data_IF_039417503388
#
_entry.id   IF_039417503388
#
_cell.length_a   1.000
_cell.length_b   1.000
_cell.length_c   1.000
_cell.angle_alpha   90.00
_cell.angle_beta   90.00
_cell.angle_gamma   90.00
#
_symmetry.space_group_name_H-M   'P 1'
#
loop_
_entity.id
_entity.type
_entity.pdbx_description
1 polymer ?
#
# COMPACT_ATOMS: atom_id res chain seq x y z
N UNK A 1 27.44 7.90 -19.30
CA UNK A 1 27.22 7.89 -17.35
C UNK A 1 25.65 8.44 -17.35
N UNK A 2 24.86 7.80 -16.64
CA UNK A 2 23.58 7.57 -16.74
C UNK A 2 23.01 6.28 -16.83
N UNK A 3 21.73 6.12 -17.16
CA UNK A 3 21.42 4.83 -17.54
C UNK A 3 19.94 4.72 -18.17
N UNK A 4 19.68 3.76 -19.16
CA UNK A 4 18.93 3.61 -20.26
C UNK A 4 18.21 1.99 -19.49
N UNK A 5 16.68 2.11 -19.71
CA UNK A 5 15.77 1.25 -19.24
C UNK A 5 14.42 0.91 -19.93
N UNK A 6 14.57 -0.19 -20.66
CA UNK A 6 13.06 -0.34 -21.02
C UNK A 6 12.26 -1.50 -20.73
N UNK A 7 11.08 -2.17 -21.09
CA UNK A 7 10.34 -2.49 -20.45
C UNK A 7 9.03 -2.83 -21.49
N UNK A 8 8.39 -3.89 -22.10
CA UNK A 8 6.68 -3.75 -22.62
C UNK A 8 5.96 -3.56 -21.53
N UNK A 9 4.71 -3.14 -21.88
CA UNK A 9 3.72 -3.14 -21.04
C UNK A 9 2.34 -3.27 -22.08
N UNK A 10 1.93 -4.71 -21.33
CA UNK A 10 0.13 -5.09 -22.10
C UNK A 10 -1.07 -4.02 -21.70
N UNK A 11 -0.45 -2.92 -22.26
CA UNK A 11 -1.92 -2.06 -22.74
C UNK A 11 -1.48 -0.98 -23.66
N UNK A 12 -2.64 -0.22 -24.49
CA UNK A 12 -2.07 0.56 -25.77
C UNK A 12 -1.41 1.46 -25.11
N UNK A 13 -0.99 2.18 -26.23
CA UNK A 13 -0.36 3.32 -26.03
C UNK A 13 -0.84 4.45 -25.51
N UNK A 14 -1.88 5.12 -25.36
CA UNK A 14 -2.58 6.38 -25.38
C UNK A 14 -3.07 5.93 -23.89
N UNK A 15 -3.22 4.72 -23.69
CA UNK A 15 -3.57 4.83 -21.62
C UNK A 15 -2.22 4.26 -21.08
N UNK A 16 -1.11 3.42 -21.52
CA UNK A 16 0.39 3.85 -20.63
C UNK A 16 0.16 5.38 -20.57
N UNK A 17 0.14 5.77 -21.83
CA UNK A 17 0.68 7.59 -21.61
C UNK A 17 0.08 8.19 -21.08
N UNK A 18 -1.52 8.26 -20.91
CA UNK A 18 -2.53 9.14 -20.26
C UNK A 18 -2.33 8.66 -18.45
N UNK A 19 -1.96 7.11 -18.68
CA UNK A 19 -1.47 7.12 -16.60
C UNK A 19 -0.19 8.00 -16.33
N UNK A 20 0.75 8.35 -16.80
CA UNK A 20 1.54 8.77 -16.15
C UNK A 20 1.34 10.77 -15.64
N UNK A 21 -0.26 10.75 -16.52
CA UNK A 21 -0.40 12.13 -16.00
C UNK A 21 -1.62 12.25 -15.15
N UNK A 22 -2.09 11.02 -14.62
CA UNK A 22 -3.23 11.03 -13.28
C UNK A 22 -2.23 11.16 -12.11
N UNK A 23 -3.85 11.96 -11.23
CA UNK A 23 -2.93 12.09 -9.96
C UNK A 23 -2.76 10.32 -9.09
N UNK A 24 -1.31 10.56 -8.45
CA UNK A 24 -1.12 9.22 -8.07
C UNK A 24 -0.24 8.50 -8.48
N UNK A 25 -0.51 8.54 -10.07
CA UNK A 25 0.79 8.23 -10.93
C UNK A 25 2.49 8.47 -9.95
N UNK A 26 2.58 9.85 -9.97
CA UNK A 26 4.14 9.53 -9.32
C UNK A 26 3.84 9.02 -7.78
N UNK A 27 3.15 9.53 -7.15
CA UNK A 27 3.32 8.51 -5.86
C UNK A 27 3.14 7.09 -6.04
N UNK A 28 2.76 6.72 -7.03
CA UNK A 28 3.32 5.09 -7.20
C UNK A 28 4.77 4.84 -7.92
N UNK A 29 5.00 5.97 -8.88
CA UNK A 29 6.59 4.88 -9.03
C UNK A 29 7.44 5.89 -8.11
N UNK A 30 7.36 6.54 -7.35
CA UNK A 30 8.20 6.91 -6.54
C UNK A 30 8.63 5.41 -5.84
N UNK A 31 9.62 5.18 -5.49
CA UNK A 31 10.50 3.52 -5.09
C UNK A 31 10.31 3.78 -3.36
N UNK A 32 9.76 2.83 -2.45
CA UNK A 32 9.46 3.11 -1.21
C UNK A 32 11.21 3.20 -0.58
N UNK A 33 12.23 2.79 -0.90
CA UNK A 33 13.66 2.38 -0.40
C UNK A 33 14.61 4.07 -0.89
N UNK A 34 13.87 4.43 -1.99
CA UNK A 34 14.33 5.92 -1.99
C UNK A 34 14.07 7.07 -0.74
N UNK A 35 15.27 7.51 -0.56
CA UNK A 35 15.00 8.61 0.86
C UNK A 35 14.58 10.06 -0.07
N UNK A 36 12.75 9.80 -0.72
CA UNK A 36 12.08 10.79 -1.43
C UNK A 36 10.75 10.69 -0.98
N UNK A 37 10.21 11.95 -1.08
CA UNK A 37 8.68 11.80 -0.63
C UNK A 37 7.68 12.45 -1.87
N UNK A 38 6.84 12.17 -2.83
CA UNK A 38 5.90 13.49 -2.93
C UNK A 38 5.63 14.37 -2.35
N UNK A 39 5.98 15.82 -2.45
CA UNK A 39 5.46 16.90 -1.96
C UNK A 39 4.13 17.34 -3.28
N UNK A 40 4.39 17.48 -4.47
CA UNK A 40 3.64 18.09 -5.45
C UNK A 40 3.56 16.91 -6.55
N UNK A 41 2.69 17.01 -7.16
CA UNK A 41 2.41 16.21 -8.39
C UNK A 41 2.75 16.89 -9.47
N UNK A 42 2.86 16.95 -10.97
CA UNK A 42 2.56 17.54 -11.64
C UNK A 42 1.34 17.46 -12.43
N UNK A 43 0.68 18.74 -12.38
CA UNK A 43 -0.82 19.35 -13.16
C UNK A 43 -0.73 18.67 -14.40
N UNK A 44 0.67 18.82 -15.19
CA UNK A 44 0.57 18.30 -16.80
C UNK A 44 2.05 18.33 -17.34
N UNK A 45 2.36 16.92 -18.04
CA UNK A 45 3.27 16.40 -18.57
C UNK A 45 4.12 17.17 -19.35
N UNK A 46 3.31 18.28 -20.02
CA UNK A 46 4.02 19.20 -21.04
C UNK A 46 4.97 20.09 -20.19
N UNK A 47 4.56 20.84 -19.81
CA UNK A 47 5.06 22.09 -18.96
C UNK A 47 5.01 22.21 -17.15
N UNK A 48 4.17 21.38 -16.89
CA UNK A 48 3.90 21.02 -15.34
C UNK A 48 5.55 20.87 -14.38
N UNK A 49 5.09 20.87 -13.29
CA UNK A 49 6.18 21.04 -12.03
C UNK A 49 5.88 19.62 -10.85
N UNK A 50 6.66 18.62 -10.75
CA UNK A 50 6.39 17.75 -9.85
C UNK A 50 7.65 18.10 -8.82
N UNK A 51 7.45 18.28 -7.39
CA UNK A 51 8.36 18.59 -6.34
C UNK A 51 8.61 17.37 -5.03
N UNK A 52 9.53 16.48 -5.54
CA UNK A 52 10.32 15.69 -4.55
C UNK A 52 11.28 15.98 -3.20
N UNK A 53 10.19 15.77 -2.34
CA UNK A 53 11.21 16.02 -0.84
C UNK A 53 12.39 15.48 -0.28
N UNK A 54 13.33 15.90 -0.13
CA UNK A 54 14.44 15.05 0.37
C UNK A 54 14.79 15.37 1.91
N UNK A 55 15.45 14.52 2.63
CA UNK A 55 16.48 14.86 3.85
C UNK A 55 17.06 15.98 3.96
N UNK A 56 16.52 16.65 5.46
CA UNK A 56 16.94 17.93 5.58
C UNK A 56 16.27 19.45 4.89
N UNK A 57 15.13 18.90 4.54
CA UNK A 57 14.31 20.01 4.19
C UNK A 57 14.55 19.93 2.77
N UNK A 58 15.14 19.53 2.00
CA UNK A 58 15.95 19.72 0.45
C UNK A 58 14.92 19.49 -0.09
N UNK A 59 14.69 19.87 -1.58
CA UNK A 59 13.87 20.05 -2.53
C UNK A 59 14.23 19.41 -3.61
N UNK A 60 13.88 18.23 -4.48
CA UNK A 60 14.15 18.23 -6.35
C UNK A 60 13.03 18.46 -7.04
N UNK A 61 13.32 19.10 -7.87
CA UNK A 61 12.20 19.84 -8.61
C UNK A 61 12.52 19.56 -10.10
N UNK A 62 11.30 18.41 -10.68
CA UNK A 62 11.33 17.77 -11.89
C UNK A 62 10.58 19.07 -12.63
N UNK A 63 10.72 19.89 -13.86
CA UNK A 63 10.67 20.57 -14.54
C UNK A 63 10.29 19.79 -15.81
N UNK A 64 8.98 19.85 -16.42
CA UNK A 64 8.72 19.26 -17.60
C UNK A 64 8.93 20.28 -18.92
N UNK A 65 9.90 19.88 -19.71
CA UNK A 65 10.21 20.56 -21.56
C UNK A 65 8.81 20.33 -22.06
N UNK A 66 8.54 21.83 -22.15
CA UNK A 66 7.14 22.10 -23.30
C UNK A 66 7.48 21.86 -24.79
N UNK A 67 8.88 22.06 -25.31
CA UNK A 67 9.20 22.01 -26.26
C UNK A 67 9.69 20.63 -26.48
N UNK A 68 10.13 19.42 -26.10
CA UNK A 68 10.31 18.20 -25.78
C UNK A 68 8.74 17.11 -25.41
N UNK A 69 7.58 17.86 -25.49
CA UNK A 69 6.27 17.38 -25.52
C UNK A 69 6.07 16.49 -26.76
N UNK A 70 5.72 15.30 -27.06
CA UNK A 70 5.19 14.81 -28.17
C UNK A 70 4.00 13.66 -27.81
N UNK A 71 2.58 14.18 -27.08
CA UNK A 71 1.74 13.08 -26.90
C UNK A 71 1.27 12.27 -28.05
N UNK A 72 1.46 11.02 -27.92
CA UNK A 72 1.36 10.01 -26.42
C UNK A 72 2.85 9.57 -26.50
N UNK A 73 3.88 10.08 -27.13
CA UNK A 73 5.01 9.57 -27.08
C UNK A 73 6.27 9.64 -26.21
N UNK A 74 5.94 10.62 -25.88
CA UNK A 74 7.29 11.72 -25.09
C UNK A 74 6.77 12.80 -24.43
N UNK A 75 7.31 12.83 -23.00
CA UNK A 75 7.75 13.76 -21.97
C UNK A 75 9.11 13.75 -21.57
N UNK A 76 9.92 14.70 -20.75
CA UNK A 76 10.75 15.07 -20.47
C UNK A 76 10.93 15.98 -19.22
N UNK A 77 11.83 15.59 -18.43
CA UNK A 77 11.45 16.17 -17.01
C UNK A 77 13.13 16.95 -16.52
N UNK A 78 13.66 17.69 -16.63
CA UNK A 78 14.81 18.31 -15.92
C UNK A 78 14.81 18.82 -14.80
N UNK A 79 16.42 18.79 -13.60
CA UNK A 79 16.19 19.52 -12.60
C UNK A 79 16.14 20.74 -12.40
N UNK A 80 14.96 21.80 -11.87
CA UNK A 80 15.06 22.88 -12.03
C UNK A 80 15.95 23.63 -10.66
N UNK A 81 16.25 24.71 -10.77
CA UNK A 81 17.22 25.25 -9.61
C UNK A 81 15.98 26.03 -9.37
N UNK A 82 14.66 25.95 -9.15
CA UNK A 82 13.62 27.22 -8.51
C UNK A 82 13.43 26.95 -7.29
N UNK A 83 14.24 27.61 -6.29
CA UNK A 83 13.87 27.89 -4.64
C UNK A 83 15.70 27.59 -4.28
N UNK A 84 15.52 28.22 -3.34
CA UNK A 84 16.94 28.05 -2.13
C UNK A 84 16.81 26.46 -2.00
N UNK A 85 16.43 25.77 -1.24
CA UNK A 85 16.03 23.93 -1.23
C UNK A 85 16.61 23.67 -2.49
N UNK A 86 16.00 23.81 -3.27
CA UNK A 86 16.96 22.93 -4.84
C UNK A 86 18.26 23.29 -5.33
N UNK A 87 18.86 24.40 -4.96
CA UNK A 87 20.00 24.23 -4.83
C UNK A 87 20.84 23.13 -4.22
N UNK A 88 21.31 22.64 -3.42
CA UNK A 88 22.19 22.07 -2.86
C UNK A 88 22.38 20.45 -4.05
N UNK A 89 21.03 20.04 -4.39
CA UNK A 89 20.86 18.88 -4.94
C UNK A 89 21.51 19.07 -6.68
N UNK A 90 21.55 20.39 -7.28
CA UNK A 90 22.05 20.92 -8.11
C UNK A 90 23.87 21.11 -8.26
N UNK A 91 24.27 20.85 -6.88
CA UNK A 91 25.92 20.47 -6.73
C UNK A 91 26.27 19.30 -7.33
N UNK A 92 25.21 18.49 -7.09
CA UNK A 92 26.11 16.73 -7.45
C UNK A 92 25.85 16.91 -9.28
N UNK A 93 25.45 17.54 -9.74
CA UNK A 93 25.46 17.54 -11.46
C UNK A 93 24.03 18.26 -12.18
N UNK A 94 24.09 17.38 -13.17
CA UNK A 94 22.27 17.49 -13.93
C UNK A 94 21.87 16.55 -13.99
N UNK A 95 20.44 17.02 -14.88
CA UNK A 95 19.72 15.52 -14.70
C UNK A 95 18.52 15.78 -15.81
N UNK A 96 18.48 14.97 -16.30
CA UNK A 96 17.68 15.27 -17.73
C UNK A 96 17.13 13.42 -17.80
N UNK A 97 15.91 13.39 -17.79
CA UNK A 97 14.86 12.34 -17.78
C UNK A 97 14.05 12.15 -19.02
N UNK A 98 14.16 11.39 -19.54
CA UNK A 98 13.21 11.06 -21.03
C UNK A 98 12.15 9.99 -21.08
N UNK A 99 11.23 9.93 -21.30
CA UNK A 99 10.39 9.01 -20.85
C UNK A 99 9.89 9.13 -22.28
N UNK A 100 10.18 7.77 -23.08
CA UNK A 100 9.89 7.17 -24.55
C UNK A 100 8.72 6.43 -24.84
N UNK A 101 7.73 6.35 -25.26
CA UNK A 101 6.74 5.40 -25.07
C UNK A 101 6.70 5.02 -27.10
N UNK A 102 6.25 3.91 -27.14
CA UNK A 102 6.13 3.16 -28.70
C UNK A 102 4.96 2.22 -28.72
N UNK A 103 4.08 2.28 -29.70
CA UNK A 103 3.39 0.77 -29.43
C UNK A 103 4.48 -0.44 -30.29
N UNK A 104 4.49 -1.35 -29.49
CA UNK A 104 4.84 -2.78 -30.08
C UNK A 104 3.79 -3.26 -30.86
N UNK A 105 2.36 -3.29 -29.98
CA UNK A 105 1.53 -3.82 -30.98
C UNK A 105 0.17 -2.88 -30.74
N UNK A 106 -0.56 -2.92 -31.41
CA UNK A 106 -2.37 -2.48 -30.90
C UNK A 106 -2.27 -2.42 -29.08
N UNK A 107 -2.19 -3.21 -28.51
CA UNK A 107 -2.35 -4.30 -27.21
C UNK A 107 -1.33 -3.81 -26.10
N UNK A 108 -0.11 -2.99 -26.35
CA UNK A 108 1.20 -3.66 -26.04
C UNK A 108 2.11 -2.05 -26.30
N UNK A 109 2.18 -1.75 -25.15
CA UNK A 109 3.39 -0.54 -25.48
C UNK A 109 4.86 -0.41 -25.14
N UNK A 110 5.80 -0.29 -25.64
CA UNK A 110 7.18 -0.09 -25.37
C UNK A 110 7.39 1.05 -24.33
N UNK A 111 8.13 0.87 -23.49
CA UNK A 111 8.58 2.02 -22.15
C UNK A 111 9.69 2.18 -22.08
N UNK A 112 10.45 3.53 -22.87
CA UNK A 112 11.74 4.00 -22.11
C UNK A 112 12.30 4.60 -21.91
N UNK A 113 13.08 4.25 -20.69
CA UNK A 113 13.20 5.47 -20.23
C UNK A 113 15.03 5.78 -20.01
N UNK A 114 14.92 7.14 -20.52
CA UNK A 114 16.54 7.45 -20.36
C UNK A 114 17.35 8.95 -19.61
N UNK A 115 18.04 8.64 -18.67
CA UNK A 115 18.24 9.53 -18.04
C UNK A 115 19.77 9.83 -18.13
N UNK A 116 20.11 11.05 -18.60
CA UNK A 116 21.32 11.58 -18.61
C UNK A 116 21.51 12.40 -17.04
N UNK A 117 22.56 11.66 -16.74
CA UNK A 117 23.21 12.48 -15.17
C UNK A 117 24.27 12.37 -14.67
N UNK A 118 25.12 12.91 -14.21
CA UNK A 118 26.45 12.40 -13.55
C UNK A 118 26.24 10.81 -12.39
N UNK A 119 25.42 10.39 -12.18
CA UNK A 119 25.00 9.20 -10.80
C UNK A 119 25.27 8.44 -12.37
N UNK A 120 25.86 7.38 -11.79
CA UNK A 120 26.44 6.29 -12.38
C UNK A 120 25.12 5.05 -12.43
N UNK A 121 24.53 5.05 -13.54
CA UNK A 121 23.65 3.92 -13.58
C UNK A 121 23.00 2.66 -13.08
N UNK A 122 24.59 2.26 -12.71
CA UNK A 122 23.94 1.04 -11.91
C UNK A 122 23.51 1.39 -10.63
N UNK A 123 23.64 2.40 -9.95
CA UNK A 123 22.52 3.47 -8.55
C UNK A 123 21.52 3.30 -8.70
N UNK A 124 21.27 3.76 -10.26
CA UNK A 124 19.62 4.42 -10.81
C UNK A 124 18.89 2.94 -11.33
N UNK A 125 19.55 1.49 -11.40
CA UNK A 125 19.15 0.62 -11.72
C UNK A 125 17.77 0.05 -11.27
N UNK A 126 17.78 -0.10 -9.87
CA UNK A 126 17.14 -0.44 -8.90
C UNK A 126 15.60 0.27 -8.63
N UNK A 127 15.58 1.53 -9.06
CA UNK A 127 14.88 2.48 -9.68
C UNK A 127 13.71 2.34 -10.52
N UNK A 128 14.74 2.09 -11.43
CA UNK A 128 13.72 1.83 -12.73
C UNK A 128 13.53 0.10 -12.95
N UNK A 129 13.70 -0.16 -12.28
CA UNK A 129 13.35 -1.83 -11.84
C UNK A 129 11.91 -2.08 -11.28
N UNK A 130 12.19 -0.94 -10.38
CA UNK A 130 10.90 -0.80 -9.72
C UNK A 130 9.70 -0.08 -10.38
N UNK A 131 10.13 1.18 -10.82
CA UNK A 131 9.29 1.98 -11.85
C UNK A 131 8.26 1.05 -12.69
N UNK A 132 8.63 0.47 -13.53
CA UNK A 132 8.80 -0.45 -14.98
C UNK A 132 7.58 -1.60 -14.40
N UNK A 133 8.30 -2.01 -12.94
CA UNK A 133 7.38 -3.43 -12.57
C UNK A 133 6.19 -2.40 -11.74
N UNK A 134 5.81 -1.94 -11.26
CA UNK A 134 5.24 -0.65 -10.89
C UNK A 134 3.92 -0.54 -11.63
N UNK A 135 4.34 -0.03 -12.40
CA UNK A 135 3.52 0.99 -14.25
C UNK A 135 2.98 -0.72 -14.55
N UNK A 136 3.21 -1.54 -14.62
CA UNK A 136 3.18 -2.91 -15.75
C UNK A 136 1.50 -3.71 -14.66
N UNK A 137 2.25 -3.65 -13.21
CA UNK A 137 1.13 -4.47 -12.24
C UNK A 137 0.01 -3.00 -12.38
N UNK A 138 0.00 -1.65 -11.59
CA UNK A 138 -1.10 -0.98 -11.58
C UNK A 138 -1.80 -1.40 -12.74
N UNK A 139 -1.62 -1.06 -14.05
CA UNK A 139 -1.77 -1.11 -15.11
C UNK A 139 -2.75 -2.23 -15.38
N UNK A 140 -2.40 -3.42 -14.93
CA UNK A 140 -2.71 -5.09 -15.36
C UNK A 140 -4.12 -4.75 -14.05
N UNK A 141 -4.04 -3.96 -13.20
CA UNK A 141 -4.73 -4.57 -12.12
C UNK A 141 -6.27 -3.89 -12.16
N UNK A 142 -5.97 -1.95 -13.20
CA UNK A 142 -7.02 -1.41 -13.89
C UNK A 142 -7.53 -2.53 -14.81
N UNK A 143 -7.12 -3.08 -15.82
CA UNK A 143 -7.39 -3.78 -17.25
C UNK A 143 -8.48 -4.94 -16.20
N UNK A 144 -8.34 -5.31 -15.38
CA UNK A 144 -8.81 -6.30 -14.77
C UNK A 144 -10.36 -6.14 -14.14
N UNK A 145 -10.19 -4.74 -13.60
CA UNK A 145 -11.22 -4.53 -13.28
C UNK A 145 -12.32 -4.43 -14.83
N UNK A 146 -11.71 -3.08 -15.60
CA UNK A 146 -12.45 -2.79 -16.53
C UNK A 146 -12.69 -4.07 -17.43
N UNK A 147 -12.21 -4.92 -17.35
CA UNK A 147 -12.82 -6.53 -17.83
C UNK A 147 -13.12 -7.09 -17.26
N UNK A 148 -13.76 -7.09 -15.81
CA UNK A 148 -14.69 -7.05 -15.37
C UNK A 148 -16.04 -5.83 -15.39
N UNK A 149 -16.27 -5.54 -16.71
CA UNK A 149 -16.75 -4.15 -16.55
C UNK A 149 -17.38 -3.15 -15.41
N UNK A 150 -15.85 -2.99 -14.82
CA UNK A 150 -15.80 -1.65 -13.53
C UNK A 150 -15.58 -0.50 -14.24
N UNK A 151 -16.43 0.42 -14.57
CA UNK A 151 -16.40 1.70 -14.85
C UNK A 151 -15.55 2.99 -13.62
N UNK A 152 -15.51 4.05 -13.97
CA UNK A 152 -14.91 4.93 -13.26
C UNK A 152 -15.98 4.55 -11.54
N UNK A 153 -15.32 5.08 -10.53
CA UNK A 153 -15.97 4.97 -9.25
C UNK A 153 -15.96 5.85 -8.52
N UNK A 154 -16.39 6.36 -7.76
CA UNK A 154 -16.56 7.53 -6.71
C UNK A 154 -16.37 7.20 -5.51
N UNK A 155 -14.78 6.67 -4.92
CA UNK A 155 -14.64 6.03 -3.99
C UNK A 155 -14.58 6.83 -2.54
N UNK A 156 -14.95 6.63 -1.28
CA UNK A 156 -14.84 7.46 -0.03
C UNK A 156 -13.63 6.46 0.45
N UNK A 157 -12.47 7.03 0.98
CA UNK A 157 -11.66 6.59 1.87
C UNK A 157 -11.53 7.22 3.48
N UNK A 158 -11.32 6.45 4.21
CA UNK A 158 -10.92 6.62 6.02
C UNK A 158 -9.52 6.82 5.70
N UNK A 159 -8.60 7.04 6.83
CA UNK A 159 -7.60 6.50 7.06
C UNK A 159 -6.40 7.06 6.08
N UNK A 160 -7.16 7.87 4.52
CA UNK A 160 -6.47 8.38 3.25
C UNK A 160 -5.01 8.72 3.72
N UNK A 161 -4.63 9.02 5.01
CA UNK A 161 -3.55 9.55 5.15
C UNK A 161 -2.30 8.15 5.20
N UNK A 162 -2.87 7.61 5.85
CA UNK A 162 -1.93 6.34 6.06
C UNK A 162 -1.15 5.65 5.37
N UNK A 163 -0.23 4.46 5.60
CA UNK A 163 0.54 4.04 5.09
C UNK A 163 -0.18 3.06 3.70
N UNK A 164 -1.52 2.40 4.00
CA UNK A 164 -2.13 2.03 3.18
C UNK A 164 -3.10 2.50 2.00
N UNK A 165 -3.89 3.55 2.87
CA UNK A 165 -4.82 4.53 2.93
C UNK A 165 -4.27 5.55 1.60
N UNK A 166 -3.17 6.06 1.88
CA UNK A 166 -2.45 6.70 0.60
C UNK A 166 -2.13 6.33 -0.77
N UNK A 167 -1.09 4.97 -0.30
CA UNK A 167 -0.75 4.34 -1.40
C UNK A 167 -2.11 3.30 -2.33
N UNK A 168 -3.58 3.34 -1.62
CA UNK A 168 -4.36 2.84 -2.40
C UNK A 168 -5.50 3.88 -2.72
N UNK A 169 -4.98 5.16 -2.59
CA UNK A 169 -5.59 6.36 -3.04
C UNK A 169 -5.00 6.81 -4.36
N UNK A 170 -3.70 6.51 -4.33
CA UNK A 170 -2.67 6.59 -5.81
C UNK A 170 -3.14 5.76 -6.79
N UNK A 171 -3.31 4.48 -5.98
CA UNK A 171 -4.04 3.39 -6.65
C UNK A 171 -5.16 3.69 -7.33
N UNK A 172 -6.24 4.28 -7.27
CA UNK A 172 -7.65 4.35 -7.51
C UNK A 172 -7.39 5.57 -8.21
N UNK A 173 -6.93 6.88 -8.03
CA UNK A 173 -6.90 7.80 -8.75
C UNK A 173 -5.97 7.85 -10.16
N UNK A 174 -4.95 6.67 -9.83
CA UNK A 174 -4.08 6.71 -11.50
C UNK A 174 -5.22 6.10 -12.41
N UNK A 175 -5.92 4.87 -11.49
CA UNK A 175 -6.84 4.08 -12.45
C UNK A 175 -7.85 5.03 -12.68
N UNK A 176 -8.12 6.32 -12.77
CA UNK A 176 -9.40 7.32 -12.95
C UNK A 176 -10.57 6.72 -12.59
N UNK A 177 -10.65 6.14 -11.24
CA UNK A 177 -11.04 6.22 -9.96
C UNK A 177 -11.15 7.74 -9.26
N UNK A 178 -12.14 8.36 -8.73
CA UNK A 178 -12.53 9.88 -8.30
C UNK A 178 -12.49 9.37 -6.68
N UNK A 179 -11.22 9.75 -5.78
CA UNK A 179 -11.34 9.49 -4.56
C UNK A 179 -11.52 10.46 -3.83
N UNK A 180 -12.46 10.57 -2.68
CA UNK A 180 -13.50 11.13 -1.39
C UNK A 180 -12.43 10.84 -0.09
N UNK A 181 -11.18 12.20 0.35
CA UNK A 181 -10.86 11.58 1.27
C UNK A 181 -11.78 11.67 2.26
N UNK A 182 -11.65 11.09 3.31
CA UNK A 182 -12.91 11.12 4.96
C UNK A 182 -11.85 11.56 5.83
N UNK A 183 -11.95 13.06 6.44
CA UNK A 183 -10.62 13.30 7.40
C UNK A 183 -11.21 14.20 8.33
N UNK A 184 -10.36 13.88 9.42
CA UNK A 184 -10.78 14.22 10.70
C UNK A 184 -10.82 15.81 11.31
N UNK A 185 -9.84 17.08 9.99
CA UNK A 185 -9.85 18.20 10.04
C UNK A 185 -9.98 18.61 9.35
N UNK A 186 -10.56 20.25 9.12
CA UNK A 186 -11.22 21.03 7.80
C UNK A 186 -10.92 20.52 6.87
N UNK A 187 -11.39 20.00 5.55
CA UNK A 187 -10.97 19.89 4.37
C UNK A 187 -10.59 20.91 3.80
N UNK A 188 -9.13 20.65 2.91
CA UNK A 188 -8.63 21.43 2.33
C UNK A 188 -8.95 21.56 0.68
N UNK A 189 -9.30 20.30 0.03
CA UNK A 189 -10.27 20.70 -1.21
C UNK A 189 -11.44 19.95 -1.21
N UNK A 190 -11.88 19.96 -2.65
CA UNK A 190 -13.10 18.89 -2.83
C UNK A 190 -13.39 18.05 -2.50
N UNK A 191 -11.99 17.23 -2.84
CA UNK A 191 -12.40 15.82 -2.35
C UNK A 191 -11.67 15.28 -1.25
N UNK A 192 -11.91 16.13 -0.44
CA UNK A 192 -11.94 16.20 1.16
C UNK A 192 -13.35 16.65 1.44
N UNK A 193 -13.73 15.15 2.14
CA UNK A 193 -15.26 15.31 3.12
C UNK A 193 -14.68 15.25 4.58
N UNK A 194 -15.19 16.49 5.69
CA UNK A 194 -14.90 16.38 7.37
C UNK A 194 -15.68 15.34 7.47
N UNK A 195 -15.07 14.14 8.20
CA UNK A 195 -15.51 12.64 9.19
C UNK A 195 -15.00 13.31 10.50
N UNK A 196 -16.00 13.16 11.54
CA UNK A 196 -16.07 12.69 12.60
C UNK A 196 -16.47 11.57 13.03
N UNK A 197 -15.66 10.62 13.62
CA UNK A 197 -16.35 9.17 13.93
C UNK A 197 -16.83 9.32 15.04
N UNK A 198 -16.94 10.07 15.76
CA UNK A 198 -18.33 9.80 17.00
C UNK A 198 -20.01 10.56 16.01
N UNK A 199 -19.83 11.58 15.32
CA UNK A 199 -21.31 11.85 14.58
C UNK A 199 -20.81 12.00 13.52
N UNK A 200 -21.07 11.30 12.20
CA UNK A 200 -20.76 11.59 10.77
C UNK A 200 -21.97 12.44 10.13
N UNK A 201 -21.54 13.28 9.66
CA UNK A 201 -22.36 14.39 9.31
C UNK A 201 -23.72 13.27 8.51
N UNK A 202 -24.62 13.88 8.46
CA UNK A 202 -25.61 13.48 7.10
C UNK A 202 -25.34 13.83 5.89
N UNK A 203 -25.27 13.07 4.62
CA UNK A 203 -25.30 13.13 3.41
C UNK A 203 -22.92 12.89 3.21
N UNK A 204 -22.64 12.57 4.51
CA UNK A 204 -21.56 12.18 4.34
C UNK A 204 -21.13 11.46 3.23
N UNK A 205 -21.90 10.52 2.80
CA UNK A 205 -21.06 9.46 1.59
C UNK A 205 -22.33 9.91 0.44
N UNK A 206 -23.13 10.86 0.41
CA UNK A 206 -23.88 11.58 -1.23
C UNK A 206 -22.58 11.46 -2.21
N UNK A 207 -22.86 10.41 -3.23
CA UNK A 207 -23.06 10.58 -4.91
C UNK A 207 -21.45 9.77 -4.42
N UNK A 208 -21.23 8.50 -3.49
CA UNK A 208 -20.17 7.59 -3.60
C UNK A 208 -20.59 6.20 -3.60
N UNK A 209 -20.08 5.80 -4.47
CA UNK A 209 -20.52 4.61 -4.90
C UNK A 209 -19.80 3.02 -3.95
N UNK A 210 -18.43 3.27 -3.34
CA UNK A 210 -18.31 2.53 -2.83
C UNK A 210 -17.52 3.50 -1.51
N UNK A 211 -16.84 2.59 -0.29
CA UNK A 211 -16.82 2.89 0.58
C UNK A 211 -15.36 1.94 1.14
N UNK A 212 -14.04 2.69 1.46
CA UNK A 212 -12.77 1.88 1.99
C UNK A 212 -12.80 2.66 4.02
N UNK A 213 -13.02 1.61 4.50
CA UNK A 213 -12.82 1.79 5.79
C UNK A 213 -11.71 1.73 6.54
N UNK A 214 -10.51 2.29 6.45
CA UNK A 214 -8.94 2.01 6.87
C UNK A 214 -8.67 2.81 8.13
N UNK A 215 -9.56 3.74 8.63
CA UNK A 215 -9.13 4.17 9.76
C UNK A 215 -9.08 3.40 11.28
N UNK A 216 -7.96 3.34 12.20
CA UNK A 216 -7.34 3.24 13.35
C UNK A 216 -6.63 3.61 14.23
N UNK A 217 -6.50 3.47 15.34
CA UNK A 217 -5.61 4.19 16.18
C UNK A 217 -4.34 2.41 15.68
N UNK A 218 -3.06 2.73 15.88
CA UNK A 218 -2.02 1.75 15.83
C UNK A 218 -2.32 0.54 17.07
N UNK A 219 -2.27 -0.40 16.68
CA UNK A 219 -2.12 -1.37 17.40
C UNK A 219 -0.87 -1.96 18.35
N UNK A 220 0.61 -1.34 17.87
CA UNK A 220 1.91 -1.29 18.41
C UNK A 220 1.46 -0.34 19.25
N UNK A 221 2.18 -1.01 20.61
CA UNK A 221 2.24 -0.40 22.01
C UNK A 221 1.56 -1.63 23.17
N UNK A 222 2.36 -0.71 24.53
CA UNK A 222 2.21 -2.27 24.90
C UNK A 222 0.30 -2.34 25.49
N UNK A 223 0.00 -2.82 25.73
CA UNK A 223 -1.56 -3.36 26.35
C UNK A 223 -1.75 -3.17 27.27
N UNK A 224 -1.94 -1.95 27.88
CA UNK A 224 -2.58 -1.36 29.07
C UNK A 224 -4.01 -0.94 28.89
N UNK A 225 -4.40 -0.79 30.21
CA UNK A 225 -6.03 -0.78 30.49
C UNK A 225 -6.54 0.63 29.12
N UNK A 226 -5.87 1.69 29.34
CA UNK A 226 -5.78 2.55 27.94
C UNK A 226 -5.61 2.59 26.78
N UNK A 227 -4.58 1.50 26.23
CA UNK A 227 -4.47 1.78 25.55
C UNK A 227 -5.19 0.59 24.61
N UNK A 228 -5.62 -0.58 25.46
CA UNK A 228 -6.54 -1.68 25.21
C UNK A 228 -8.12 -0.68 24.56
N UNK A 229 -8.59 0.04 25.37
CA UNK A 229 -9.95 1.19 25.28
C UNK A 229 -9.96 1.68 24.06
N UNK A 230 -8.75 2.93 23.91
CA UNK A 230 -8.21 3.34 22.76
C UNK A 230 -8.46 2.58 21.41
N UNK A 231 -7.65 1.26 21.33
CA UNK A 231 -7.94 0.59 20.31
C UNK A 231 -9.56 -0.16 19.88
N UNK A 232 -10.33 -0.14 20.77
CA UNK A 232 -11.45 -0.67 20.81
C UNK A 232 -12.64 0.78 20.03
N UNK A 233 -12.19 1.54 21.14
CA UNK A 233 -13.15 3.22 20.67
C UNK A 233 -12.41 3.55 19.51
N UNK A 234 -11.27 3.46 18.88
CA UNK A 234 -10.89 3.93 17.24
C UNK A 234 -11.23 3.13 16.38
N UNK A 235 -11.94 1.73 16.66
CA UNK A 235 -12.18 0.85 15.73
C UNK A 235 -14.23 0.67 15.88
N UNK A 236 -14.19 0.22 16.62
CA UNK A 236 -16.01 -0.25 17.15
C UNK A 236 -17.29 0.65 17.12
N UNK A 237 -17.06 1.80 17.26
CA UNK A 237 -17.83 2.85 17.12
C UNK A 237 -17.84 3.50 16.11
N UNK A 238 -16.73 4.21 15.56
CA UNK A 238 -16.59 4.54 14.37
C UNK A 238 -16.95 3.49 13.36
N UNK A 239 -16.57 2.54 13.41
CA UNK A 239 -16.70 1.83 12.55
C UNK A 239 -18.46 1.13 11.77
N UNK A 240 -19.12 1.56 13.13
CA UNK A 240 -20.54 1.12 13.29
C UNK A 240 -21.22 2.59 12.85
N UNK A 241 -20.75 3.73 13.17
CA UNK A 241 -21.64 4.68 12.32
C UNK A 241 -21.59 5.04 11.31
N UNK A 242 -20.01 4.59 11.01
CA UNK A 242 -19.77 4.54 9.52
C UNK A 242 -20.75 4.35 8.56
N UNK A 243 -20.96 2.81 8.95
CA UNK A 243 -22.07 1.74 8.31
C UNK A 243 -23.14 2.11 8.46
N UNK A 244 -23.85 2.92 9.69
CA UNK A 244 -24.94 3.35 9.82
C UNK A 244 -25.26 4.27 8.39
N UNK A 245 -24.26 5.26 8.26
CA UNK A 245 -23.90 6.33 7.40
C UNK A 245 -24.01 6.05 5.92
N UNK A 246 -23.64 4.47 5.40
CA UNK A 246 -23.56 4.02 4.57
C UNK A 246 -25.07 3.32 4.10
N UNK A 247 -25.92 3.33 5.17
CA UNK A 247 -26.87 2.67 4.71
C UNK A 247 -27.93 3.65 4.68
N UNK A 248 -27.47 4.26 3.80
CA UNK A 248 -29.24 5.66 3.91
C UNK A 248 -29.51 5.24 2.31
N UNK A 249 -30.52 5.99 1.67
CA UNK A 249 -30.99 5.97 0.28
C UNK A 249 -30.06 6.61 -0.42
N UNK A 250 -29.56 6.18 -1.83
CA UNK A 250 -28.71 6.89 -2.44
C UNK A 250 -27.11 6.77 -2.08
N UNK A 251 -27.06 5.92 -1.23
CA UNK A 251 -25.65 5.18 -0.49
C UNK A 251 -24.87 4.57 -1.10
N UNK A 252 -23.98 4.12 -0.96
CA UNK A 252 -22.87 3.28 -1.57
C UNK A 252 -23.40 1.77 -1.87
N UNK A 253 -22.79 1.28 -2.37
CA UNK A 253 -23.12 -0.29 -2.77
C UNK A 253 -22.48 -1.20 -2.17
N UNK A 254 -20.72 -1.02 -2.12
CA UNK A 254 -20.19 -1.81 -1.10
C UNK A 254 -19.51 -1.08 -0.18
N UNK A 255 -19.12 -1.52 1.04
CA UNK A 255 -18.57 -1.34 2.37
C UNK A 255 -17.49 -2.13 2.84
N UNK A 256 -16.11 -2.06 2.02
CA UNK A 256 -14.90 -2.50 2.68
C UNK A 256 -14.44 -1.78 3.70
N UNK A 257 -14.05 -3.15 4.70
CA UNK A 257 -13.19 -2.57 5.74
C UNK A 257 -12.16 -3.80 6.17
N UNK A 258 -11.17 -2.45 6.80
CA UNK A 258 -10.01 -3.29 7.37
C UNK A 258 -10.11 -4.34 8.54
N UNK A 259 -9.63 -5.08 8.41
CA UNK A 259 -9.55 -6.09 9.73
C UNK A 259 -8.36 -6.46 9.88
N UNK A 260 -8.19 -8.09 10.53
CA UNK A 260 -6.52 -8.26 10.60
C UNK A 260 -7.07 -9.64 11.02
N UNK A 261 -5.68 -10.61 10.70
CA UNK A 261 -5.82 -12.41 10.89
C UNK A 261 -5.24 -12.39 12.19
N UNK A 262 -5.45 -11.24 13.25
CA UNK A 262 -5.67 -10.97 14.94
C UNK A 262 -7.31 -11.75 14.87
N UNK A 263 -7.82 -11.99 14.03
CA UNK A 263 -9.41 -12.54 14.43
C UNK A 263 -9.03 -13.81 14.72
N UNK A 264 -7.87 -14.76 14.57
CA UNK A 264 -7.85 -16.13 14.58
C UNK A 264 -7.03 -16.19 15.98
N UNK A 265 -6.92 -15.32 16.39
CA UNK A 265 -5.94 -15.39 18.09
C UNK A 265 -4.48 -15.55 17.81
N UNK A 266 -3.61 -14.86 18.79
CA UNK A 266 -2.07 -15.11 18.49
C UNK A 266 -1.62 -16.25 18.18
N UNK A 267 -2.09 -17.13 18.67
CA UNK A 267 -1.66 -18.79 18.50
C UNK A 267 -2.17 -19.93 18.22
N UNK A 268 -2.41 -20.51 16.73
CA UNK A 268 -2.81 -21.29 16.03
C UNK A 268 -1.86 -22.56 15.73
N UNK A 269 -0.65 -22.50 15.83
CA UNK A 269 0.30 -23.65 15.82
C UNK A 269 0.17 -23.92 14.31
N UNK A 270 0.28 -25.18 13.74
CA UNK A 270 0.45 -25.63 12.10
C UNK A 270 -0.86 -25.96 11.55
N UNK A 271 -1.95 -25.08 12.51
CA UNK A 271 -3.59 -25.38 11.85
C UNK A 271 -3.61 -24.68 10.31
N UNK A 272 -4.38 -24.77 9.31
CA UNK A 272 -4.46 -23.87 8.10
C UNK A 272 -5.69 -22.80 8.63
N UNK A 273 -5.72 -21.62 8.66
CA UNK A 273 -6.40 -20.44 8.58
C UNK A 273 -7.02 -20.05 7.60
N UNK A 274 -8.42 -20.35 7.13
CA UNK A 274 -9.07 -20.09 6.09
C UNK A 274 -10.04 -19.23 6.33
N UNK A 275 -10.60 -18.32 5.76
CA UNK A 275 -11.98 -17.03 5.98
C UNK A 275 -13.30 -18.33 6.77
N UNK A 276 -12.92 -19.43 7.05
CA UNK A 276 -13.78 -20.42 7.52
C UNK A 276 -13.53 -20.58 9.02
N UNK A 277 -12.10 -20.60 9.31
CA UNK A 277 -11.75 -21.47 11.05
C UNK A 277 -12.39 -20.27 11.45
N UNK A 278 -12.78 -20.66 12.55
CA UNK A 278 -13.63 -20.13 13.94
C UNK A 278 -12.35 -18.83 14.50
N UNK A 279 -13.14 -17.78 14.90
CA UNK A 279 -12.44 -17.21 16.06
C UNK A 279 -11.31 -17.67 17.14
N UNK A 280 -10.46 -17.31 17.48
CA UNK A 280 -9.14 -17.25 18.39
C UNK A 280 -9.48 -16.88 19.72
N UNK A 281 -8.19 -16.88 20.51
CA UNK A 281 -9.15 -16.51 21.92
C UNK A 281 -8.10 -15.48 21.86
N UNK A 282 -8.32 -14.12 23.29
CA UNK A 282 -7.38 -13.10 23.57
C UNK A 282 -7.83 -11.79 23.12
N UNK A 283 -7.39 -10.92 23.60
CA UNK A 283 -8.32 -9.22 23.28
C UNK A 283 -7.90 -8.81 21.77
N UNK A 284 -6.66 -9.72 21.00
CA UNK A 284 -7.13 -8.75 19.93
C UNK A 284 -8.07 -10.06 18.95
N UNK A 285 -8.50 -11.03 19.48
CA UNK A 285 -9.45 -11.76 18.69
C UNK A 285 -10.56 -10.56 19.11
N UNK A 286 -11.30 -10.98 20.29
CA UNK A 286 -11.95 -10.12 20.43
C UNK A 286 -12.63 -8.65 19.86
N UNK A 287 -11.36 -7.95 19.59
CA UNK A 287 -11.23 -6.55 19.20
C UNK A 287 -11.54 -6.80 17.69
N UNK A 288 -10.38 -7.84 17.08
CA UNK A 288 -11.27 -7.81 15.55
C UNK A 288 -12.76 -8.64 15.32
N UNK A 289 -13.25 -9.74 16.16
CA UNK A 289 -14.85 -9.86 15.80
C UNK A 289 -15.50 -8.52 15.43
N UNK A 290 -15.35 -7.94 17.54
CA UNK A 290 -16.33 -6.89 17.53
C UNK A 290 -16.58 -5.79 16.11
N UNK A 291 -15.20 -6.01 15.80
CA UNK A 291 -14.84 -4.71 14.69
C UNK A 291 -15.57 -4.84 13.49
N UNK A 292 -15.35 -6.50 12.80
CA UNK A 292 -16.04 -7.05 11.86
C UNK A 292 -17.61 -6.87 11.49
N UNK A 293 -18.25 -7.11 13.10
CA UNK A 293 -19.64 -7.28 13.68
C UNK A 293 -20.19 -5.96 13.56
N UNK A 294 -18.84 -4.87 13.93
CA UNK A 294 -19.70 -3.00 13.59
C UNK A 294 -20.14 -2.93 11.86
N UNK A 295 -19.59 -3.57 11.10
CA UNK A 295 -20.24 -3.61 9.97
C UNK A 295 -21.55 -3.95 9.39
N UNK A 296 -22.43 -4.60 10.32
CA UNK A 296 -23.60 -5.12 10.15
C UNK A 296 -24.33 -4.45 9.74
N UNK A 297 -24.89 -3.07 10.09
CA UNK A 297 -25.54 -2.09 9.44
C UNK A 297 -25.05 -1.56 7.57
N UNK A 298 -24.36 -1.48 7.37
CA UNK A 298 -24.36 -1.58 6.47
C UNK A 298 -24.76 -2.68 5.11
N UNK A 299 -24.77 -4.35 5.97
CA UNK A 299 -25.00 -5.55 5.26
C UNK A 299 -26.20 -5.27 5.67
N UNK A 300 -26.92 -5.23 6.35
CA UNK A 300 -28.52 -5.41 6.73
C UNK A 300 -29.23 -4.07 5.92
N UNK A 301 -28.46 -3.08 5.47
CA UNK A 301 -29.39 -2.11 4.35
C UNK A 301 -28.76 -2.94 2.54
N UNK A 302 -28.21 -4.15 2.64
CA UNK A 302 -27.79 -5.02 1.64
C UNK A 302 -26.70 -4.07 0.55
N UNK A 303 -26.29 -3.27 1.37
CA UNK A 303 -24.74 -3.65 0.76
C UNK A 303 -23.91 -4.71 0.51
N UNK A 304 -22.86 -4.82 -0.11
CA UNK A 304 -21.87 -5.66 -0.08
C UNK A 304 -20.87 -5.59 0.76
N UNK A 305 -20.75 -6.04 2.21
CA UNK A 305 -19.32 -5.96 3.11
C UNK A 305 -18.39 -7.00 2.78
N UNK A 306 -17.16 -6.39 2.93
CA UNK A 306 -15.81 -6.97 2.60
C UNK A 306 -15.43 -6.92 4.53
N UNK A 307 -14.60 -7.74 4.89
CA UNK A 307 -13.87 -7.59 6.07
C UNK A 307 -12.45 -8.18 5.07
N UNK A 308 -11.29 -7.17 5.27
CA UNK A 308 -10.21 -7.65 4.78
C UNK A 308 -8.97 -7.81 5.89
N UNK A 309 -9.09 -9.31 6.57
CA UNK A 309 -8.27 -9.74 7.58
C UNK A 309 -7.03 -9.64 7.07
N UNK A 310 -6.08 -8.40 7.12
CA UNK A 310 -5.13 -8.21 6.52
C UNK A 310 -3.50 -8.84 7.62
N UNK A 311 -2.93 -9.61 6.71
CA UNK A 311 -1.31 -9.54 7.51
C UNK A 311 -0.61 -9.08 7.87
N UNK A 312 1.14 -9.36 7.89
CA UNK A 312 1.99 -8.71 8.48
C UNK A 312 2.57 -7.78 6.40
N UNK A 313 2.08 -6.76 6.28
CA UNK A 313 2.25 -5.74 5.38
C UNK A 313 4.05 -5.60 5.54
N UNK A 314 4.57 -6.13 4.80
CA UNK A 314 5.89 -5.60 4.29
C UNK A 314 5.92 -4.66 2.91
N UNK A 315 6.01 -3.24 3.54
CA UNK A 315 6.60 -1.88 3.31
C UNK A 315 7.71 -1.45 4.09
N UNK A 316 8.83 -0.54 2.82
CA UNK A 316 9.43 -0.33 3.48
C UNK A 316 9.69 1.19 3.94
N UNK A 317 8.55 1.47 3.70
CA UNK A 317 7.93 3.20 4.25
C UNK A 317 7.31 2.69 5.81
N UNK A 318 6.72 2.10 6.09
CA UNK A 318 6.06 1.81 7.42
C UNK A 318 6.32 0.01 8.22
N UNK A 319 5.53 -0.13 8.68
CA UNK A 319 5.09 -1.45 9.25
C UNK A 319 6.22 -1.57 9.91
N UNK A 320 6.36 -3.04 10.04
CA UNK A 320 7.15 -3.89 10.72
C UNK A 320 8.99 -4.02 9.87
N UNK A 321 8.64 -3.92 8.69
CA UNK A 321 9.64 -3.68 7.90
C UNK A 321 10.65 -2.57 8.05
N UNK A 322 9.98 -1.59 7.92
CA UNK A 322 10.77 -0.04 8.31
C UNK A 322 11.33 -0.32 10.17
N UNK A 323 10.66 -1.07 10.80
CA UNK A 323 11.54 -1.12 11.84
C UNK A 323 12.70 -2.20 11.77
N UNK A 324 12.56 -2.80 10.94
CA UNK A 324 13.47 -4.12 10.90
C UNK A 324 14.49 -3.98 10.20
N UNK A 325 14.29 -2.95 8.91
CA UNK A 325 15.23 -2.75 7.75
C UNK A 325 16.74 -1.91 8.47
N UNK A 326 16.69 -1.26 9.90
CA UNK A 326 18.19 -0.46 9.43
C UNK A 326 19.15 -1.82 10.57
N UNK A 327 18.35 -2.53 11.28
CA UNK A 327 18.74 -3.53 12.37
C UNK A 327 19.27 -4.46 11.48
N UNK A 328 18.26 -4.69 10.00
CA UNK A 328 19.25 -6.15 9.28
C UNK A 328 20.46 -5.36 8.52
N UNK A 329 20.22 -4.20 7.76
CA UNK A 329 21.48 -3.67 7.10
C UNK A 329 22.65 -3.30 7.87
N UNK A 330 22.29 -3.34 9.65
CA UNK A 330 23.60 -2.81 9.82
C UNK A 330 24.49 -4.92 10.45
N UNK A 331 23.27 -5.45 10.23
CA UNK A 331 23.79 -7.20 10.20
C UNK A 331 23.97 -7.52 11.89
N UNK A 332 22.83 -6.52 12.35
CA UNK A 332 22.27 -7.19 14.17
C UNK A 332 20.76 -7.73 13.91
N UNK A 333 20.68 -7.77 12.46
CA UNK A 333 19.05 -8.91 12.42
C UNK A 333 19.49 -10.58 12.88
N UNK A 334 17.94 -10.77 13.34
CA UNK A 334 18.34 -12.36 13.99
C UNK A 334 16.38 -13.14 13.93
N UNK A 335 16.48 -14.10 14.58
CA UNK A 335 15.12 -14.49 14.24
C UNK A 335 14.34 -14.31 15.71
N UNK A 336 13.49 -14.38 15.86
CA UNK A 336 12.70 -14.21 16.89
C UNK A 336 12.48 -15.06 17.92
N UNK A 337 12.74 -15.59 19.07
CA UNK A 337 12.43 -17.01 19.75
C UNK A 337 13.15 -17.89 19.23
N UNK A 338 12.12 -18.80 19.25
CA UNK A 338 12.61 -20.21 18.49
C UNK A 338 12.67 -20.05 16.73
N UNK A 339 12.23 -19.32 16.30
CA UNK A 339 12.20 -18.88 14.70
C UNK A 339 11.07 -19.70 14.07
N UNK A 340 10.13 -20.95 14.69
CA UNK A 340 9.16 -21.43 14.73
C UNK A 340 7.55 -20.81 14.15
N UNK A 341 7.45 -19.84 14.84
CA UNK A 341 6.09 -19.16 14.43
C UNK A 341 5.93 -18.92 13.26
N UNK A 342 4.99 -18.93 12.34
CA UNK A 342 4.31 -18.70 11.17
C UNK A 342 4.05 -17.35 11.34
N UNK A 343 4.63 -16.66 9.72
CA UNK A 343 4.24 -15.26 9.62
C UNK A 343 3.48 -15.00 8.41
N UNK A 344 2.63 -14.91 8.94
CA UNK A 344 1.11 -15.08 7.53
C UNK A 344 1.27 -12.90 7.26
N UNK A 345 2.10 -12.79 6.00
CA UNK A 345 2.61 -11.51 5.32
C UNK A 345 1.83 -11.24 3.89
N UNK A 346 2.16 -10.11 3.38
CA UNK A 346 1.33 -9.71 2.47
C UNK A 346 2.26 -8.22 1.98
N UNK A 347 2.62 -8.44 0.64
CA UNK A 347 3.18 -6.83 0.28
C UNK A 347 2.35 -6.10 -0.14
N UNK A 348 3.03 -5.01 0.03
CA UNK A 348 2.18 -3.55 0.08
C UNK A 348 1.18 -3.63 -1.02
N UNK A 349 1.82 -3.83 -2.02
CA UNK A 349 0.69 -3.60 -3.43
C UNK A 349 -0.17 -4.72 -3.52
N UNK A 350 0.42 -5.92 -3.03
CA UNK A 350 -0.62 -6.48 -3.09
C UNK A 350 -1.84 -6.54 -2.53
N UNK A 351 -1.41 -6.13 -1.07
CA UNK A 351 -2.20 -5.59 -0.34
C UNK A 351 -3.75 -4.82 -0.92
N UNK A 352 -3.27 -3.45 -1.45
CA UNK A 352 -3.75 -2.90 -2.31
C UNK A 352 -4.88 -3.66 -3.66
N UNK A 353 -4.07 -4.18 -4.15
CA UNK A 353 -4.92 -5.00 -5.28
C UNK A 353 -6.22 -5.78 -4.26
N UNK A 354 -6.11 -6.23 -3.08
CA UNK A 354 -7.26 -7.16 -2.53
C UNK A 354 -8.34 -5.65 -2.34
N UNK A 355 -7.85 -4.57 -1.62
CA UNK A 355 -8.82 -3.84 -1.76
C UNK A 355 -9.38 -2.81 -2.96
N UNK A 356 -8.45 -2.94 -3.58
CA UNK A 356 -9.04 -2.78 -5.13
C UNK A 356 -10.27 -3.68 -5.48
N UNK A 357 -9.80 -5.01 -5.89
CA UNK A 357 -10.50 -5.88 -6.32
C UNK A 357 -11.75 -6.08 -5.33
N UNK A 358 -11.67 -5.76 -4.11
CA UNK A 358 -12.68 -6.22 -3.31
C UNK A 358 -13.90 -4.70 -3.57
N UNK A 359 -14.01 -3.99 -4.33
CA UNK A 359 -14.90 -2.58 -4.62
C UNK A 359 -15.69 -3.23 -5.80
N UNK A 360 -15.19 -4.10 -6.49
CA UNK A 360 -15.61 -4.23 -8.08
C UNK A 360 -15.95 -5.82 -8.19
N UNK A 361 -15.28 -6.85 -7.42
CA UNK A 361 -15.85 -8.09 -7.71
C UNK A 361 -16.45 -8.48 -7.01
N UNK A 362 -17.92 -8.60 -7.02
CA UNK A 362 -19.25 -9.14 -6.91
C UNK A 362 -18.63 -10.30 -6.03
N UNK A 363 -18.22 -11.63 -6.13
CA UNK A 363 -18.03 -12.49 -5.71
C UNK A 363 -17.30 -12.53 -4.14
N UNK A 364 -16.50 -11.78 -3.57
CA UNK A 364 -15.80 -11.18 -2.38
C UNK A 364 -17.38 -10.51 -1.73
N UNK A 365 -17.25 -11.18 -0.74
CA UNK A 365 -18.20 -10.76 0.25
C UNK A 365 -17.79 -11.43 1.69
N UNK A 366 -18.36 -10.90 3.09
CA UNK A 366 -17.56 -11.23 4.20
C UNK A 366 -16.26 -10.84 4.41
N UNK A 367 -15.25 -12.09 5.38
CA UNK A 367 -14.18 -11.96 5.36
C UNK A 367 -13.39 -12.50 4.13
N UNK A 368 -12.36 -11.61 4.14
CA UNK A 368 -10.67 -12.09 2.96
C UNK A 368 -9.73 -12.17 4.06
N UNK A 369 -8.80 -13.10 3.61
CA UNK A 369 -7.69 -12.98 4.07
C UNK A 369 -7.05 -12.59 3.09
N UNK A 370 -6.50 -11.12 3.48
CA UNK A 370 -5.28 -10.64 2.56
C UNK A 370 -3.61 -11.22 3.48
N UNK A 371 -3.54 -11.85 2.66
CA UNK A 371 -2.18 -12.53 3.26
C UNK A 371 -1.57 -13.44 1.89
N UNK A 372 -0.44 -13.46 1.40
CA UNK A 372 0.34 -13.61 0.35
C UNK A 372 0.17 -15.31 0.55
N UNK A 373 -0.11 -16.22 -0.40
CA UNK A 373 -0.13 -17.60 -0.82
C UNK A 373 0.81 -18.49 -0.02
N UNK A 374 2.17 -18.29 0.52
CA UNK A 374 2.87 -19.11 0.90
C UNK A 374 3.65 -18.27 2.34
N UNK A 375 2.49 -18.68 3.19
CA UNK A 375 3.19 -18.15 5.02
C UNK A 375 4.47 -18.88 5.31
N UNK A 376 5.43 -17.76 5.63
CA UNK A 376 6.71 -18.68 6.21
C UNK A 376 6.92 -18.70 7.51
N UNK A 377 7.84 -19.60 7.88
CA UNK A 377 8.45 -19.52 9.36
C UNK A 377 9.12 -18.24 9.20
N UNK A 378 9.15 -17.55 10.70
CA UNK A 378 10.21 -16.44 11.19
C UNK A 378 11.64 -16.72 11.08
N UNK A 379 12.34 -18.10 10.80
CA UNK A 379 13.73 -18.06 10.65
C UNK A 379 13.70 -17.83 9.07
N UNK A 380 12.60 -18.16 8.24
CA UNK A 380 12.84 -18.21 6.62
C UNK A 380 12.62 -16.97 6.20
N UNK A 381 11.54 -16.35 6.82
CA UNK A 381 11.23 -14.69 6.94
C UNK A 381 13.21 -13.76 7.14
N UNK A 382 13.17 -14.43 7.85
CA UNK A 382 14.82 -13.96 8.41
C UNK A 382 15.65 -14.18 7.55
N UNK A 383 16.20 -15.25 6.76
CA UNK A 383 16.75 -15.34 5.91
C UNK A 383 16.78 -14.93 5.00
N UNK A 384 15.35 -15.02 4.21
CA UNK A 384 15.37 -14.10 3.39
C UNK A 384 15.56 -12.49 3.19
N UNK A 385 15.28 -11.67 4.42
CA UNK A 385 15.56 -10.28 4.67
C UNK A 385 16.86 -9.87 4.56
N UNK A 386 17.70 -11.04 4.93
CA UNK A 386 19.25 -11.32 5.28
C UNK A 386 19.60 -11.15 4.08
N UNK A 387 19.66 -12.10 3.00
CA UNK A 387 19.72 -12.43 2.10
C UNK A 387 19.44 -11.15 1.06
N UNK A 388 18.57 -10.43 0.64
CA UNK A 388 17.93 -9.57 0.15
C UNK A 388 18.75 -8.10 0.68
N UNK A 389 19.02 -7.80 1.66
CA UNK A 389 19.76 -6.36 2.59
C UNK A 389 21.23 -7.44 2.40
N UNK A 390 22.22 -8.63 1.86
CA UNK A 390 23.50 -8.72 1.26
C UNK A 390 24.39 -8.42 3.29
N UNK A 391 23.33 -9.16 3.66
CA UNK A 391 23.61 -8.91 4.95
C UNK A 391 23.70 -10.44 6.01
N UNK A 392 24.65 -10.79 7.10
CA UNK A 392 24.58 -11.97 7.66
C UNK A 392 23.72 -12.28 8.80
N UNK A 393 22.88 -12.85 8.88
CA UNK A 393 22.23 -12.67 10.22
C UNK A 393 21.96 -14.04 10.97
N UNK A 394 23.28 -14.57 11.47
CA UNK A 394 23.37 -15.74 12.39
C UNK A 394 23.20 -15.48 14.07
N UNK A 395 23.06 -14.38 14.08
CA UNK A 395 23.15 -14.04 15.91
C UNK A 395 21.57 -13.91 15.96
N UNK A 396 20.96 -14.92 17.17
CA UNK A 396 19.48 -14.76 17.77
C UNK A 396 19.20 -13.12 18.47
N UNK A 397 17.78 -12.66 18.14
CA UNK A 397 17.59 -11.04 18.34
C UNK A 397 17.17 -12.02 19.57
N UNK A 398 18.09 -10.95 20.95
CA UNK A 398 17.85 -11.20 22.04
C UNK A 398 16.46 -11.15 22.12
N UNK A 399 15.56 -11.59 23.02
CA UNK A 399 13.93 -11.95 23.53
C UNK A 399 13.58 -10.79 24.39
N UNK A 400 14.41 -9.98 24.77
CA UNK A 400 14.51 -9.21 25.30
C UNK A 400 13.85 -7.84 24.84
N UNK A 401 13.93 -7.53 23.48
CA UNK A 401 13.82 -6.46 22.58
C UNK A 401 12.48 -6.12 22.38
N UNK A 402 11.89 -7.02 22.02
CA UNK A 402 9.98 -6.98 21.61
C UNK A 402 9.52 -6.73 23.09
N UNK A 403 9.48 -7.18 23.70
CA UNK A 403 8.99 -7.36 25.48
C UNK A 403 9.29 -5.75 25.78
N UNK A 404 10.78 -5.20 25.73
CA UNK A 404 10.63 -3.33 26.38
C UNK A 404 10.10 -2.97 25.60
N UNK A 405 9.86 -2.68 24.61
CA UNK A 405 8.92 -2.20 23.51
C UNK A 405 7.81 -2.48 23.24
N UNK A 406 7.35 -3.56 23.30
CA UNK A 406 5.60 -3.78 23.34
C UNK A 406 5.70 -4.63 24.37
N UNK A 407 5.69 -4.77 25.44
CA UNK A 407 5.53 -5.03 27.15
C UNK A 407 5.44 -6.79 26.58
N UNK A 408 4.96 -7.69 27.50
CA UNK A 408 5.12 -8.99 27.82
C UNK A 408 3.66 -9.59 26.17
N UNK A 409 2.94 -9.04 26.73
CA UNK A 409 1.42 -9.02 26.14
C UNK A 409 1.72 -8.59 25.02
N UNK A 410 2.24 -7.90 24.63
CA UNK A 410 2.67 -7.25 23.16
C UNK A 410 3.66 -7.79 22.44
N UNK A 411 4.62 -8.59 22.98
CA UNK A 411 5.52 -9.12 22.61
C UNK A 411 5.02 -10.69 21.57
N UNK A 412 3.88 -11.50 22.78
CA UNK A 412 3.04 -12.63 22.40
C UNK A 412 2.16 -12.10 21.43
N UNK A 413 1.41 -11.01 21.44
CA UNK A 413 0.61 -11.09 20.33
C UNK A 413 0.78 -10.21 19.04
N UNK A 414 1.63 -9.81 18.67
CA UNK A 414 2.10 -9.17 18.14
C UNK A 414 3.44 -9.84 17.22
N UNK A 415 4.44 -9.86 18.07
CA UNK A 415 5.89 -10.22 17.76
C UNK A 415 5.81 -11.96 17.52
N UNK A 416 5.68 -12.54 18.49
CA UNK A 416 5.45 -13.92 18.33
C UNK A 416 4.14 -15.01 18.22
N UNK A 417 3.36 -14.02 17.58
CA UNK A 417 2.28 -14.70 17.36
C UNK A 417 2.45 -15.91 15.99
N UNK A 418 1.57 -16.79 16.45
CA UNK A 418 1.76 -17.80 15.51
C UNK A 418 0.65 -18.16 14.54
N UNK A 419 0.71 -17.50 13.49
CA UNK A 419 -1.07 -18.11 12.55
C UNK A 419 -0.51 -18.34 11.06
N UNK A 420 -0.50 -19.77 10.49
CA UNK A 420 -0.71 -20.19 9.09
C UNK A 420 -1.80 -20.10 8.70
N UNK A 421 -2.38 -18.69 8.10
CA UNK A 421 -3.53 -17.81 7.13
C UNK A 421 -2.94 -18.66 5.74
N UNK A 422 -4.10 -18.79 4.98
CA UNK A 422 -4.12 -18.94 3.74
C UNK A 422 -5.52 -18.48 3.29
N UNK A 423 -4.82 -16.98 2.10
CA UNK A 423 -5.56 -16.75 1.39
C UNK A 423 -6.90 -17.27 0.43
N UNK A 424 -7.51 -18.51 0.82
CA UNK A 424 -8.47 -19.42 -0.18
C UNK A 424 -9.45 -18.56 -0.61
N UNK A 425 -9.83 -17.49 -0.02
CA UNK A 425 -11.28 -16.48 -0.78
C UNK A 425 -10.89 -15.95 -2.22
N UNK A 426 -9.22 -14.91 -1.79
CA UNK A 426 -8.54 -14.96 -3.16
C UNK A 426 -8.06 -15.56 -4.03
N UNK A 427 -7.64 -17.00 -3.49
CA UNK A 427 -7.59 -18.19 -4.76
C UNK A 427 -8.54 -18.56 -5.15
N UNK A 428 -9.59 -18.87 -4.76
CA UNK A 428 -11.02 -19.45 -5.46
C UNK A 428 -11.21 -18.54 -6.71
N UNK A 429 -11.25 -17.27 -6.38
CA UNK A 429 -11.60 -16.26 -7.13
C UNK A 429 -10.50 -15.47 -8.83
N UNK A 430 -9.08 -17.06 -8.61
CA UNK A 430 -8.25 -17.01 -8.97
C UNK A 430 -7.58 -15.38 -9.22
N UNK A 431 -7.11 -14.91 -8.04
CA UNK A 431 -6.52 -13.52 -7.75
C UNK A 431 -5.16 -13.60 -7.64
N UNK A 432 -4.24 -12.72 -8.69
CA UNK A 432 -2.90 -12.94 -9.12
C UNK A 432 -2.46 -11.78 -7.91
N UNK A 433 -1.53 -12.79 -7.30
CA UNK A 433 -0.75 -11.99 -6.44
C UNK A 433 0.75 -11.68 -6.93
N UNK A 434 0.66 -10.21 -7.13
CA UNK A 434 2.27 -9.52 -7.84
C UNK A 434 3.51 -10.24 -7.05
N UNK A 435 3.87 -10.22 -5.94
CA UNK A 435 4.76 -11.11 -4.92
C UNK A 435 4.06 -12.02 -4.13
N UNK A 436 4.17 -13.48 -5.09
CA UNK A 436 3.72 -14.66 -3.77
C UNK A 436 4.65 -14.99 -3.15
N UNK A 437 5.83 -14.57 -3.48
CA UNK A 437 7.29 -15.17 -2.77
C UNK A 437 7.83 -13.82 -1.90
N UNK A 438 8.00 -14.63 -0.60
CA UNK A 438 8.44 -13.30 0.50
C UNK A 438 9.77 -12.55 0.04
N UNK A 439 10.95 -13.41 -0.40
CA UNK A 439 11.90 -12.86 -0.94
C UNK A 439 11.56 -11.13 -1.93
N UNK A 440 10.52 -12.06 -3.13
CA UNK A 440 10.47 -11.17 -4.06
C UNK A 440 9.79 -9.72 -3.70
N UNK A 441 8.77 -10.18 -2.68
CA UNK A 441 8.10 -8.76 -2.44
C UNK A 441 9.00 -7.53 -1.20
N UNK A 442 10.04 -8.91 -0.34
CA UNK A 442 11.23 -8.05 0.10
C UNK A 442 12.17 -7.11 -0.94
N UNK A 443 12.32 -7.91 -1.60
CA UNK A 443 13.33 -7.15 -2.90
C UNK A 443 12.74 -5.99 -3.74
N UNK A 444 11.81 -5.88 -3.84
CA UNK A 444 10.93 -5.59 -4.78
C UNK A 444 11.12 -4.04 -3.30
N UNK A 445 10.60 -4.38 -2.08
CA UNK A 445 10.31 -2.63 -1.21
C UNK A 445 11.91 -2.75 -0.78
N UNK A 446 12.86 -3.16 -1.13
CA UNK A 446 14.07 -2.58 -0.73
C UNK A 446 15.16 -1.78 -1.55
N UNK A 447 14.85 -2.81 -2.99
CA UNK A 447 15.15 -1.87 -3.85
C UNK A 447 16.73 -2.86 -4.41
N UNK A 448 16.40 -4.63 -4.66
CA UNK A 448 17.04 -5.40 -4.92
C UNK A 448 16.53 -6.54 -5.75
N UNK A 449 15.56 -5.95 -6.17
CA UNK A 449 14.85 -6.99 -7.51
C UNK A 449 15.01 -7.12 -8.79
#
# INVERSE_FOLDING_TARGET
MGIEFESVVDHPLDEVFAWHGRPGAMSRLVPPFAPMTVVAETDSLADGRAVLGLPGGLRWVAQHQADEYDPPHRFVDVLSSDGAASWPPRAIGWWRHTHDFAAESPESTRVHDRVDTTVPGRALRSMFVYRHRQLADDLAAHRDAVAAGTGALVVAVTGASGLVGAALTALLTSGGHRVIRLVRRDPRSSDERRWDPERPAPGLLSGVDAVVHLAGESIAGRFTAAHRAAVRGSRIGPTRRLAEAAGTDGGPRVFVSASAIGYYGFDRGDEVLTEQAAQGSGFLADVVAEWEAATAPAADAGLRVVAVRTGIVQAAAGGTLRLMRPLFAAGLGGRLGSGQQWLSWIGLDDLLDVYYRALWDGRLAGPVNAVAPEPVRNVDYTRALAKVLHRPAVLPVPSLGPRVLLGAQGARELAEADQRVAPTVLQSVGHRFRQPLVADALAHQLGHG
#
